data_IF_574533475841
#
_entry.id   IF_574533475841
#
_cell.length_a   1.000
_cell.length_b   1.000
_cell.length_c   1.000
_cell.angle_alpha   90.00
_cell.angle_beta   90.00
_cell.angle_gamma   90.00
#
_symmetry.space_group_name_H-M   'P 1'
#
loop_
_entity.id
_entity.type
_entity.pdbx_description
1 polymer ?
#
# COMPACT_ATOMS: atom_id res chain seq x y z
N UNK A 1 -44.37 41.94 51.04
CA UNK A 1 -43.33 42.04 49.84
C UNK A 1 -42.66 40.57 50.03
N UNK A 2 -42.65 39.40 48.79
CA UNK A 2 -41.65 38.69 48.94
C UNK A 2 -40.74 38.13 47.11
N UNK A 3 -40.08 38.57 47.18
CA UNK A 3 -39.15 38.34 46.07
C UNK A 3 -39.43 37.20 45.13
N UNK A 4 -39.94 37.56 43.66
CA UNK A 4 -40.00 36.46 42.73
C UNK A 4 -38.24 35.84 43.02
N UNK A 5 -37.76 34.62 43.12
CA UNK A 5 -36.10 34.28 42.38
C UNK A 5 -36.56 33.26 40.89
N UNK A 6 -36.25 34.18 39.89
CA UNK A 6 -35.99 33.10 38.50
C UNK A 6 -35.02 32.20 38.14
N UNK A 7 -35.45 31.14 38.33
CA UNK A 7 -34.67 29.90 38.05
C UNK A 7 -34.48 30.15 36.45
N UNK A 8 -33.11 30.54 36.26
CA UNK A 8 -32.80 30.27 34.98
C UNK A 8 -32.01 28.95 34.88
N UNK A 9 -32.85 27.68 34.18
CA UNK A 9 -32.72 26.26 33.86
C UNK A 9 -31.77 26.53 32.62
N UNK A 10 -30.66 26.92 32.36
CA UNK A 10 -29.79 26.59 31.60
C UNK A 10 -29.78 25.34 31.49
N UNK A 11 -30.29 25.12 29.67
CA UNK A 11 -30.34 23.56 29.02
C UNK A 11 -28.99 23.24 28.78
N UNK A 12 -28.03 22.26 29.77
CA UNK A 12 -27.35 21.51 29.79
C UNK A 12 -27.48 20.46 29.05
N UNK A 13 -28.17 19.69 28.08
CA UNK A 13 -28.08 18.61 26.97
C UNK A 13 -28.77 18.64 25.45
N UNK A 14 -28.21 18.77 25.12
CA UNK A 14 -27.36 18.95 23.58
C UNK A 14 -26.16 18.66 23.00
N UNK A 15 -25.10 18.09 23.98
CA UNK A 15 -23.95 17.39 22.76
C UNK A 15 -24.44 16.86 21.68
N UNK A 16 -24.43 17.25 20.90
CA UNK A 16 -24.66 17.34 19.20
C UNK A 16 -23.64 15.85 19.39
N UNK A 17 -24.68 14.92 19.21
CA UNK A 17 -23.92 13.48 18.59
C UNK A 17 -23.11 13.87 17.36
N UNK A 18 -21.75 14.21 16.88
CA UNK A 18 -21.31 13.86 15.70
C UNK A 18 -22.07 12.70 15.24
N UNK A 19 -22.48 12.41 13.55
CA UNK A 19 -22.79 11.44 13.46
C UNK A 19 -21.54 10.36 13.34
N UNK A 20 -22.13 9.53 14.21
CA UNK A 20 -21.17 8.51 14.15
C UNK A 20 -20.35 7.73 12.81
N UNK A 21 -19.07 8.47 12.60
CA UNK A 21 -18.52 8.43 11.17
C UNK A 21 -18.46 6.73 10.94
N UNK A 22 -19.30 5.49 9.98
CA UNK A 22 -18.83 4.44 10.13
C UNK A 22 -17.62 3.67 10.29
N UNK A 23 -16.86 3.07 10.74
CA UNK A 23 -15.77 1.82 11.42
C UNK A 23 -14.85 2.61 9.95
N UNK A 24 -13.73 3.25 9.70
CA UNK A 24 -12.96 3.63 8.95
C UNK A 24 -11.52 2.64 9.08
N UNK A 25 -11.55 1.95 7.53
CA UNK A 25 -10.28 1.37 7.79
C UNK A 25 -8.99 2.04 6.81
N UNK A 26 -8.25 1.83 8.16
CA UNK A 26 -6.85 2.48 7.81
C UNK A 26 -5.58 1.79 7.09
N UNK A 27 -5.87 0.74 7.32
CA UNK A 27 -4.31 -0.45 6.76
C UNK A 27 -4.96 -1.91 6.34
N UNK A 28 -4.32 -2.34 5.05
CA UNK A 28 -4.94 -3.65 4.86
C UNK A 28 -3.95 -4.66 5.16
N UNK A 29 -3.21 -5.75 5.66
CA UNK A 29 -1.69 -6.62 5.05
C UNK A 29 -2.39 -7.12 3.97
N UNK A 30 -1.29 -7.05 2.81
CA UNK A 30 -1.56 -7.58 1.69
C UNK A 30 -0.35 -8.59 1.37
N UNK A 31 -0.30 -9.85 0.62
CA UNK A 31 0.73 -10.38 0.04
C UNK A 31 0.67 -10.45 -1.62
N UNK A 32 1.92 -10.12 -1.88
CA UNK A 32 2.14 -10.54 -3.61
C UNK A 32 1.85 -12.11 -3.79
N UNK A 33 1.18 -12.35 -4.74
CA UNK A 33 0.47 -13.14 -5.36
C UNK A 33 0.05 -13.53 -6.87
N UNK A 34 1.15 -14.16 -7.61
CA UNK A 34 1.32 -13.81 -8.99
C UNK A 34 1.94 -12.28 -9.39
N UNK A 35 0.35 -11.73 -9.63
CA UNK A 35 0.66 -10.70 -9.89
C UNK A 35 -0.04 -9.86 -9.52
N UNK A 36 -0.74 -10.11 -8.35
CA UNK A 36 -1.63 -9.63 -7.74
C UNK A 36 -1.19 -9.15 -6.18
N UNK A 37 -1.79 -8.28 -5.02
CA UNK A 37 -1.75 -8.09 -4.18
C UNK A 37 -3.05 -8.68 -3.56
N UNK A 38 -2.98 -9.93 -2.82
CA UNK A 38 -4.01 -10.48 -2.19
C UNK A 38 -4.35 -10.11 -0.50
N UNK A 39 -5.35 -9.91 0.18
CA UNK A 39 -5.22 -9.53 1.53
C UNK A 39 -6.74 -9.45 2.27
N UNK A 40 -6.86 -10.06 2.87
CA UNK A 40 -8.19 -9.91 3.69
C UNK A 40 -8.86 -8.93 4.98
N UNK A 41 -9.84 -8.68 5.45
CA UNK A 41 -9.83 -7.83 6.53
C UNK A 41 -11.41 -8.03 7.28
N UNK A 42 -12.16 -7.91 8.35
CA UNK A 42 -12.97 -8.17 9.03
C UNK A 42 -13.53 -6.50 9.51
N UNK A 43 -14.86 -6.32 8.88
CA UNK A 43 -15.76 -5.05 9.75
C UNK A 43 -17.02 -5.22 10.00
N UNK A 44 -17.49 -5.00 10.79
CA UNK A 44 -18.85 -5.13 10.90
C UNK A 44 -19.41 -6.08 11.12
N UNK A 45 -19.09 -7.52 11.55
CA UNK A 45 -19.08 -8.84 11.48
C UNK A 45 -18.75 -9.24 10.52
N UNK A 46 -18.55 -8.87 9.09
CA UNK A 46 -18.27 -9.59 7.71
C UNK A 46 -16.92 -9.29 7.60
N UNK A 47 -16.27 -10.57 6.63
CA UNK A 47 -14.94 -11.23 6.45
C UNK A 47 -14.90 -10.06 4.90
N UNK A 48 -14.14 -10.05 4.46
CA UNK A 48 -13.85 -9.46 2.89
C UNK A 48 -12.00 -9.86 2.27
N UNK A 49 -12.13 -10.62 1.28
CA UNK A 49 -11.02 -10.95 0.41
C UNK A 49 -11.03 -9.80 -0.68
N UNK A 50 -9.67 -8.71 -0.04
CA UNK A 50 -9.26 -8.46 -1.30
C UNK A 50 -8.09 -8.58 -2.34
N UNK A 51 -8.38 -8.23 -3.55
CA UNK A 51 -7.19 -8.25 -4.48
C UNK A 51 -6.77 -7.27 -5.16
N UNK A 52 -5.80 -6.70 -5.51
CA UNK A 52 -5.50 -5.63 -6.41
C UNK A 52 -4.15 -6.05 -7.06
N UNK A 53 -4.78 -6.04 -8.66
CA UNK A 53 -3.98 -6.29 -9.75
C UNK A 53 -3.08 -5.17 -10.25
N UNK A 54 -2.31 -5.04 -10.00
CA UNK A 54 -1.08 -3.58 -11.08
C UNK A 54 -1.46 -4.25 -12.01
N UNK A 55 -1.72 -3.53 -13.03
CA UNK A 55 -1.49 -3.20 -14.49
C UNK A 55 -0.83 -2.66 -15.33
N UNK A 56 -0.44 -1.18 -14.80
CA UNK A 56 0.26 -0.14 -14.60
C UNK A 56 1.38 0.13 -13.41
N UNK A 57 2.64 0.65 -13.84
CA UNK A 57 3.61 1.30 -13.38
C UNK A 57 4.09 2.91 -13.96
N UNK A 58 4.29 3.54 -13.10
CA UNK A 58 4.54 4.78 -13.62
C UNK A 58 5.37 5.65 -12.57
N UNK A 59 6.32 6.69 -12.71
CA UNK A 59 6.98 7.87 -11.48
C UNK A 59 5.75 8.61 -11.54
N UNK A 60 5.46 9.22 -10.41
CA UNK A 60 4.91 10.43 -10.13
C UNK A 60 5.56 11.50 -9.35
N UNK A 61 6.04 12.16 -9.30
CA UNK A 61 5.90 13.13 -7.65
C UNK A 61 7.59 12.26 -7.13
N UNK A 62 8.28 11.52 -8.65
CA UNK A 62 9.29 10.88 -7.47
C UNK A 62 8.77 9.53 -6.51
N UNK A 63 7.48 8.75 -7.04
CA UNK A 63 7.18 7.83 -6.10
C UNK A 63 6.69 6.86 -7.22
N UNK A 64 6.68 5.65 -6.89
CA UNK A 64 6.14 4.80 -7.44
C UNK A 64 4.28 4.75 -7.17
N UNK A 65 4.04 5.04 -8.66
CA UNK A 65 2.80 5.12 -8.90
C UNK A 65 2.32 3.52 -9.42
N UNK A 66 1.44 2.84 -8.80
CA UNK A 66 0.85 2.01 -9.61
C UNK A 66 -0.99 2.07 -10.28
N UNK A 67 -1.46 1.34 -11.35
CA UNK A 67 -3.09 1.75 -11.66
C UNK A 67 -3.32 0.17 -12.10
N UNK A 68 -4.20 -0.11 -11.77
CA UNK A 68 -5.10 -1.36 -12.23
C UNK A 68 -6.69 -2.02 -11.62
N UNK A 69 -6.56 -2.89 -11.38
CA UNK A 69 -7.99 -3.23 -10.87
C UNK A 69 -8.01 -3.77 -9.23
N UNK A 70 -8.81 -3.12 -8.58
CA UNK A 70 -9.09 -3.62 -7.31
C UNK A 70 -10.40 -4.33 -7.59
N UNK A 71 -10.50 -5.62 -6.43
CA UNK A 71 -11.27 -6.15 -6.31
C UNK A 71 -11.58 -6.78 -4.98
N UNK A 72 -13.11 -6.78 -4.38
CA UNK A 72 -13.13 -6.96 -3.24
C UNK A 72 -14.54 -8.44 -2.89
N UNK A 73 -14.66 -9.06 -2.38
CA UNK A 73 -14.99 -10.19 -2.25
C UNK A 73 -15.33 -10.48 -1.14
N UNK A 74 -16.94 -10.39 -0.76
CA UNK A 74 -17.95 -10.32 0.64
C UNK A 74 -17.81 -12.56 1.13
N UNK A 75 -17.89 -12.28 2.12
CA UNK A 75 -18.04 -13.75 3.20
C UNK A 75 -19.49 -14.18 2.34
N UNK A 76 -20.36 -13.30 1.76
CA UNK A 76 -21.54 -14.21 0.83
C UNK A 76 -21.02 -14.53 -0.47
N UNK A 77 -19.65 -14.31 -0.99
CA UNK A 77 -19.04 -14.28 -2.08
C UNK A 77 -19.63 -13.90 -3.17
N UNK A 78 -20.00 -12.40 -2.99
CA UNK A 78 -20.25 -11.14 -3.91
C UNK A 78 -19.29 -10.27 -4.14
N UNK A 79 -18.77 -10.63 -5.25
CA UNK A 79 -17.79 -9.82 -5.87
C UNK A 79 -18.07 -8.15 -6.77
N UNK A 80 -16.98 -7.60 -5.76
CA UNK A 80 -17.34 -6.21 -6.70
C UNK A 80 -16.13 -5.42 -7.32
N UNK A 81 -15.56 -5.08 -8.29
CA UNK A 81 -14.24 -4.91 -9.05
C UNK A 81 -14.27 -3.68 -9.12
N UNK A 82 -13.65 -2.34 -9.57
CA UNK A 82 -13.17 -1.26 -9.96
C UNK A 82 -11.94 -1.37 -10.66
N UNK A 83 -11.91 -1.01 -11.90
CA UNK A 83 -11.05 -0.90 -12.87
C UNK A 83 -10.31 0.70 -12.28
N UNK A 84 -9.23 0.49 -13.22
CA UNK A 84 -7.87 1.71 -13.18
C UNK A 84 -7.73 2.52 -11.64
N UNK A 85 -7.67 1.46 -11.06
CA UNK A 85 -7.62 2.38 -9.31
C UNK A 85 -6.36 2.40 -9.35
N UNK A 86 -5.67 3.77 -8.79
CA UNK A 86 -4.37 4.36 -8.53
C UNK A 86 -4.22 4.06 -7.27
N UNK A 87 -2.89 3.68 -7.05
CA UNK A 87 -2.29 3.26 -6.14
C UNK A 87 -0.61 3.81 -5.90
N UNK A 88 -0.34 4.75 -4.64
CA UNK A 88 1.33 5.41 -4.50
C UNK A 88 1.95 4.90 -3.72
N UNK A 89 3.13 4.42 -3.67
CA UNK A 89 3.84 3.58 -2.72
C UNK A 89 4.37 5.37 -1.64
N UNK A 90 3.57 4.88 -0.93
CA UNK A 90 4.34 6.16 0.17
C UNK A 90 5.66 6.13 1.20
N UNK A 91 5.88 4.51 1.14
CA UNK A 91 6.72 4.02 2.17
C UNK A 91 7.45 2.67 1.53
N UNK A 92 8.64 2.18 1.96
CA UNK A 92 8.96 0.65 1.61
C UNK A 92 9.98 0.38 3.56
N UNK A 93 9.70 -1.10 3.51
CA UNK A 93 10.97 -1.75 4.58
C UNK A 93 11.77 -2.82 3.60
N UNK A 94 12.98 -3.01 3.98
CA UNK A 94 13.90 -3.11 3.74
C UNK A 94 13.61 -4.63 4.23
N UNK A 95 13.96 -6.21 2.86
CA UNK A 95 14.96 -7.21 3.91
C UNK A 95 16.16 -7.62 4.06
N UNK A 96 16.46 -8.13 4.89
CA UNK A 96 18.40 -9.20 5.09
C UNK A 96 17.26 -10.68 4.78
N UNK A 97 18.51 -10.98 3.64
CA UNK A 97 18.65 -12.22 2.89
C UNK A 97 19.46 -12.23 2.05
N UNK A 98 19.12 -13.50 1.35
CA UNK A 98 19.04 -13.60 -0.35
C UNK A 98 18.69 -12.50 -0.98
N UNK A 99 19.23 -11.73 -1.46
CA UNK A 99 18.51 -10.92 -2.30
C UNK A 99 17.93 -11.97 -3.74
N UNK A 100 16.74 -11.00 -4.01
CA UNK A 100 16.67 -11.70 -5.62
C UNK A 100 17.69 -11.01 -6.66
N UNK A 101 18.09 -12.03 -8.10
CA UNK A 101 18.88 -12.04 -8.85
C UNK A 101 18.25 -10.45 -9.35
N UNK A 102 19.20 -9.28 -9.11
CA UNK A 102 18.86 -8.02 -10.09
C UNK A 102 19.55 -7.86 -11.60
N UNK A 103 18.85 -7.11 -12.43
CA UNK A 103 19.78 -6.91 -13.86
C UNK A 103 20.95 -6.07 -13.45
N UNK A 104 21.17 -5.28 -12.86
CA UNK A 104 22.29 -4.41 -12.41
C UNK A 104 22.82 -4.61 -10.90
N UNK A 105 23.87 -5.31 -11.11
CA UNK A 105 24.41 -5.75 -9.20
C UNK A 105 24.89 -4.44 -8.86
N UNK A 106 24.39 -3.51 -7.69
CA UNK A 106 24.81 -2.50 -6.68
C UNK A 106 26.26 -3.38 -6.50
N UNK A 107 27.26 -3.24 -7.34
CA UNK A 107 28.80 -3.88 -6.08
C UNK A 107 28.63 -2.30 -5.42
N UNK A 108 28.15 -2.90 -4.21
CA UNK A 108 28.51 -2.05 -2.73
C UNK A 108 29.24 -3.24 -1.99
N UNK A 109 30.35 -2.59 -1.58
CA UNK A 109 31.24 -3.41 -0.50
C UNK A 109 30.84 -2.62 0.66
N UNK A 110 29.94 -3.51 1.43
CA UNK A 110 29.78 -2.91 2.80
C UNK A 110 30.54 -2.60 3.57
N UNK A 111 30.84 -1.13 3.51
CA UNK A 111 32.09 -0.45 4.98
C UNK A 111 31.27 -0.45 5.89
N UNK A 112 31.60 -0.71 6.99
CA UNK A 112 30.78 -0.65 8.00
C UNK A 112 31.55 0.81 8.65
N UNK A 113 30.61 1.61 8.68
CA UNK A 113 30.20 2.82 9.20
C UNK A 113 29.87 2.95 10.39
N UNK A 114 30.20 3.86 11.68
CA UNK A 114 29.99 4.48 12.88
C UNK A 114 28.43 4.52 12.97
N UNK A 115 28.17 5.16 12.05
CA UNK A 115 26.62 5.41 11.65
C UNK A 115 25.56 4.51 11.97
N UNK A 116 24.49 4.40 13.15
CA UNK A 116 23.13 3.62 12.38
C UNK A 116 22.95 3.21 11.44
N UNK A 117 22.56 1.86 10.71
CA UNK A 117 22.41 1.83 9.76
C UNK A 117 21.09 2.17 9.23
N UNK A 118 20.40 2.84 7.74
CA UNK A 118 19.88 3.59 7.70
C UNK A 118 18.59 1.97 6.88
N UNK A 119 17.66 2.49 7.87
CA UNK A 119 16.67 1.17 7.32
C UNK A 119 16.17 0.74 6.47
N UNK A 120 16.66 1.70 5.37
CA UNK A 120 15.67 0.98 3.97
C UNK A 120 17.24 0.61 3.17
N UNK A 121 16.73 -0.73 2.68
CA UNK A 121 17.48 -1.24 1.60
C UNK A 121 19.44 -1.06 1.51
N UNK A 122 19.53 -1.45 2.30
CA UNK A 122 21.08 -1.51 2.56
C UNK A 122 21.84 -1.90 1.20
N UNK A 123 22.56 -2.05 0.33
CA UNK A 123 23.41 -2.51 -0.10
C UNK A 123 23.05 -3.65 -0.88
N UNK A 124 24.16 -4.16 -1.82
CA UNK A 124 24.18 -5.95 -2.83
C UNK A 124 23.17 -6.49 -1.91
N UNK A 125 22.65 -6.55 -1.21
CA UNK A 125 22.12 -7.97 -0.08
C UNK A 125 20.74 -7.53 0.46
N UNK A 126 20.43 -6.29 0.27
CA UNK A 126 19.12 -5.78 0.80
C UNK A 126 18.07 -6.26 -0.19
N UNK A 127 16.91 -6.18 -0.20
CA UNK A 127 15.41 -5.68 -0.91
C UNK A 127 14.42 -5.33 -0.40
N UNK A 128 13.41 -4.87 -1.43
CA UNK A 128 11.91 -4.52 -1.04
C UNK A 128 11.61 -5.56 -0.25
N UNK A 129 11.21 -5.85 1.14
CA UNK A 129 10.52 -6.78 1.63
C UNK A 129 8.53 -6.28 1.46
N UNK A 130 8.57 -4.82 1.75
CA UNK A 130 7.73 -4.34 2.06
C UNK A 130 7.47 -3.25 1.13
N UNK A 131 6.30 -2.83 0.84
CA UNK A 131 5.50 -1.29 0.07
C UNK A 131 4.20 -1.56 0.91
N UNK A 132 4.59 0.05 1.23
CA UNK A 132 3.25 0.64 2.08
C UNK A 132 2.10 1.23 0.54
N UNK A 133 0.76 1.25 0.25
CA UNK A 133 0.58 1.81 -0.78
C UNK A 133 -0.53 2.83 -0.56
N UNK A 134 -0.67 4.20 -0.99
CA UNK A 134 -2.30 4.32 -0.58
C UNK A 134 -3.09 4.31 -2.02
N UNK A 135 -3.79 3.76 -1.69
CA UNK A 135 -4.93 4.30 -2.98
C UNK A 135 -5.74 5.94 -2.62
N UNK A 136 -5.98 6.15 -3.96
CA UNK A 136 -6.77 6.96 -4.39
C UNK A 136 -8.06 6.86 -3.59
N UNK A 137 -8.69 7.94 -3.39
CA UNK A 137 -9.99 7.97 -2.28
C UNK A 137 -11.28 6.72 -3.04
N UNK A 138 -11.44 5.73 -2.18
CA UNK A 138 -12.04 4.91 -2.44
C UNK A 138 -13.22 4.85 -1.64
N UNK A 139 -14.57 4.82 -2.40
CA UNK A 139 -15.95 4.94 -2.19
C UNK A 139 -16.08 3.30 -1.58
N UNK A 140 -16.30 3.08 -0.43
CA UNK A 140 -16.54 1.63 0.37
C UNK A 140 -18.05 0.78 -0.10
N UNK A 141 -19.06 1.93 -0.13
CA UNK A 141 -20.13 1.56 -0.82
C UNK A 141 -20.25 1.15 -2.26
N UNK A 142 -19.72 1.47 -3.00
CA UNK A 142 -19.14 0.66 -4.20
C UNK A 142 -19.05 -0.33 -4.39
N UNK A 143 -17.82 -0.51 -3.59
CA UNK A 143 -17.20 -1.87 -3.68
C UNK A 143 -18.09 -2.95 -2.57
N UNK A 144 -19.03 -3.03 -2.09
CA UNK A 144 -19.91 -3.15 -0.91
C UNK A 144 -19.32 -3.55 0.36
N UNK A 145 -17.94 -2.46 0.64
CA UNK A 145 -17.87 -2.18 1.66
C UNK A 145 -18.64 -1.13 2.75
N UNK A 146 -18.72 -1.46 3.93
CA UNK A 146 -19.63 -0.83 4.87
C UNK A 146 -18.97 0.49 6.26
N UNK A 147 -17.69 0.32 5.20
CA UNK A 147 -16.13 0.90 6.16
C UNK A 147 -15.99 2.13 5.09
N UNK A 148 -15.71 3.26 5.63
CA UNK A 148 -15.44 4.48 5.48
C UNK A 148 -13.67 4.01 4.65
N UNK A 149 -13.38 3.62 3.51
CA UNK A 149 -12.22 3.32 2.46
C UNK A 149 -11.17 4.40 1.54
N UNK A 150 -11.55 5.75 2.42
CA UNK A 150 -11.17 7.44 1.42
C UNK A 150 -9.51 7.14 1.91
N UNK A 151 -9.01 6.72 2.97
CA UNK A 151 -7.41 6.71 3.24
C UNK A 151 -7.04 5.34 3.45
N UNK A 152 -7.48 4.44 2.89
CA UNK A 152 -6.77 3.02 3.18
C UNK A 152 -5.63 2.99 2.41
N UNK A 153 -4.87 2.39 3.37
CA UNK A 153 -2.95 1.81 2.96
C UNK A 153 -3.22 0.62 2.54
N UNK A 154 -2.63 -0.13 1.72
CA UNK A 154 -1.88 -1.40 1.79
C UNK A 154 -0.93 -1.66 2.21
N UNK A 155 -0.42 -2.78 3.20
CA UNK A 155 0.83 -2.84 3.64
C UNK A 155 0.91 -4.78 2.53
N UNK A 156 1.91 -4.30 1.44
CA UNK A 156 2.27 -5.00 0.82
C UNK A 156 3.77 -5.81 1.05
N UNK A 157 3.29 -7.05 1.43
CA UNK A 157 4.25 -7.85 1.55
C UNK A 157 4.91 -8.71 0.41
N UNK A 158 6.29 -8.57 -0.04
CA UNK A 158 7.04 -9.34 -1.17
C UNK A 158 7.74 -10.43 -0.68
N UNK A 159 6.98 -11.61 -0.73
CA UNK A 159 7.60 -12.94 -0.20
C UNK A 159 7.38 -14.15 -1.31
N UNK A 160 8.28 -14.13 -2.14
CA UNK A 160 7.98 -14.83 -3.49
C UNK A 160 8.25 -16.13 -3.27
N UNK A 161 7.14 -17.16 -3.75
CA UNK A 161 7.22 -18.56 -3.80
C UNK A 161 7.53 -19.37 -5.09
N UNK A 162 7.68 -18.43 -6.12
CA UNK A 162 7.81 -19.19 -7.77
C UNK A 162 8.90 -18.07 -7.89
N UNK A 163 9.35 -18.09 -9.72
CA UNK A 163 10.25 -17.13 -10.35
C UNK A 163 9.86 -15.97 -11.19
N UNK A 164 8.29 -15.96 -10.86
CA UNK A 164 7.50 -14.97 -11.69
C UNK A 164 7.29 -13.68 -10.77
N UNK A 165 7.25 -14.61 -9.30
CA UNK A 165 7.05 -13.46 -8.15
C UNK A 165 8.31 -12.78 -7.81
N UNK A 166 9.57 -13.44 -8.42
CA UNK A 166 10.99 -13.24 -7.98
C UNK A 166 11.24 -12.13 -8.37
N UNK A 167 10.89 -12.18 -10.19
CA UNK A 167 10.97 -11.69 -11.08
C UNK A 167 10.10 -9.77 -10.66
N UNK A 168 8.78 -9.83 -10.19
CA UNK A 168 8.58 -9.41 -9.71
C UNK A 168 9.16 -8.50 -8.46
N UNK A 169 9.25 -8.48 -7.48
CA UNK A 169 9.94 -8.52 -6.17
C UNK A 169 11.47 -7.48 -6.77
N UNK A 170 12.16 -8.62 -7.47
CA UNK A 170 13.39 -7.85 -7.99
C UNK A 170 12.79 -6.40 -9.22
N UNK A 171 12.10 -6.17 -10.04
CA UNK A 171 11.55 -5.28 -10.41
C UNK A 171 11.16 -3.97 -9.33
N UNK A 172 10.87 -4.54 -8.63
CA UNK A 172 10.36 -3.78 -7.24
C UNK A 172 11.30 -3.02 -6.87
N UNK A 173 12.13 -3.85 -6.39
CA UNK A 173 13.19 -3.54 -5.76
C UNK A 173 14.40 -2.82 -6.16
N UNK A 174 14.33 -2.99 -7.61
CA UNK A 174 15.03 -1.99 -8.41
C UNK A 174 14.67 -0.51 -8.44
N UNK A 175 12.84 -0.49 -8.85
CA UNK A 175 12.46 0.49 -8.77
C UNK A 175 12.80 1.34 -7.66
N UNK A 176 12.46 0.53 -6.12
CA UNK A 176 13.11 1.69 -5.38
C UNK A 176 14.03 2.25 -4.92
N UNK A 177 14.84 1.43 -5.07
CA UNK A 177 16.45 1.53 -4.91
C UNK A 177 16.71 2.84 -6.26
N UNK A 178 16.63 3.00 -6.82
CA UNK A 178 16.42 3.94 -8.15
C UNK A 178 15.83 5.57 -7.51
N UNK A 179 14.37 5.46 -6.64
CA UNK A 179 13.82 6.46 -6.74
C UNK A 179 13.89 6.63 -5.11
N UNK A 180 13.97 6.16 -4.07
CA UNK A 180 14.57 6.01 -3.25
C UNK A 180 15.96 6.13 -2.44
N UNK A 181 16.61 5.53 -3.31
CA UNK A 181 18.20 5.38 -2.97
C UNK A 181 19.01 6.82 -2.14
N UNK A 182 20.24 6.77 -2.13
CA UNK A 182 20.66 8.31 -1.78
C UNK A 182 21.11 9.25 -2.70
N UNK A 183 21.12 8.61 -4.25
CA UNK A 183 21.10 9.87 -4.84
C UNK A 183 19.89 8.67 -6.04
N UNK A 184 18.65 10.06 -6.36
CA UNK A 184 17.57 9.45 -7.77
C UNK A 184 18.28 9.27 -9.20
N UNK A 185 17.94 8.22 -9.37
CA UNK A 185 18.41 7.64 -10.57
C UNK A 185 16.94 7.78 -11.61
N UNK A 186 16.69 8.60 -12.01
CA UNK A 186 15.33 8.76 -12.86
C UNK A 186 15.22 8.19 -14.22
N UNK A 187 16.87 7.62 -14.53
CA UNK A 187 16.81 6.99 -16.06
C UNK A 187 16.79 5.51 -15.56
N UNK A 188 17.39 5.34 -14.56
CA UNK A 188 17.40 3.89 -14.03
C UNK A 188 15.80 3.15 -13.44
N UNK A 189 15.23 4.50 -12.76
CA UNK A 189 13.83 4.15 -12.68
C UNK A 189 13.14 3.60 -13.70
N UNK A 190 12.97 4.92 -15.06
CA UNK A 190 12.55 4.19 -16.34
C UNK A 190 12.47 3.08 -16.63
N UNK A 191 14.29 2.95 -16.99
CA UNK A 191 13.96 1.54 -17.60
C UNK A 191 13.35 0.50 -16.56
N UNK A 192 13.65 0.33 -15.58
CA UNK A 192 13.10 -0.88 -14.53
C UNK A 192 11.57 -0.71 -14.89
N UNK A 193 10.85 0.70 -14.70
CA UNK A 193 8.63 0.98 -14.91
C UNK A 193 9.13 0.46 -16.19
N UNK A 194 9.81 0.01 -17.29
CA UNK A 194 9.32 -0.46 -18.51
C UNK A 194 9.38 -2.19 -17.87
N UNK A 195 10.54 -2.64 -17.53
CA UNK A 195 10.15 -3.98 -17.13
C UNK A 195 9.29 -4.35 -16.27
N UNK A 196 8.92 -3.52 -15.45
CA UNK A 196 8.09 -4.05 -14.11
C UNK A 196 6.53 -4.00 -15.24
N UNK A 197 6.16 -3.33 -15.95
CA UNK A 197 5.21 -3.41 -17.15
C UNK A 197 5.13 -4.18 -17.88
N UNK A 198 6.39 -4.91 -18.28
CA UNK A 198 6.16 -6.51 -19.17
C UNK A 198 5.81 -7.70 -18.07
N UNK A 199 6.81 -7.26 -17.18
CA UNK A 199 6.29 -8.67 -16.20
C UNK A 199 4.57 -8.32 -15.68
N UNK A 200 3.80 -7.33 -15.76
CA UNK A 200 2.46 -7.13 -14.82
C UNK A 200 1.68 -7.71 -16.56
N UNK A 201 2.15 -8.00 -17.47
CA UNK A 201 1.57 -8.04 -19.11
C UNK A 201 1.85 -9.45 -19.19
N UNK A 202 2.90 -9.99 -19.10
CA UNK A 202 3.32 -11.39 -19.70
C UNK A 202 2.09 -12.26 -19.29
N UNK A 203 1.89 -13.85 -19.99
CA UNK A 203 0.95 -14.58 -19.65
C UNK A 203 1.49 -16.26 -19.91
#
# INVERSE_FOLDING_TARGET
MLFRQSDDKKDATSLRKLPSRGSRLHSLPAILRGRQFKGGFEIGGLSYELAYAPARASVVGRRLQLQGRLTIKDSRGQTRSRERVRAMVVGTQGGIGTAPPRRQEHTSVATATPQPPEVESTEATSFCGAMYIHFEPLMGSALGVVADLSRVQLNARLAPVDNSERALQAAYSSIIDALYGKQIDTRAAAIEINELNKLLHES
#
